data_IF_989364159695
#
_entry.id   IF_989364159695
#
_cell.length_a   1.000
_cell.length_b   1.000
_cell.length_c   1.000
_cell.angle_alpha   90.00
_cell.angle_beta   90.00
_cell.angle_gamma   90.00
#
_symmetry.space_group_name_H-M   'P 1'
#
loop_
_entity.id
_entity.type
_entity.pdbx_description
1 polymer ?
#
# COMPACT_ATOMS: atom_id res chain seq x y z
N UNK A 1 -46.65 -14.18 56.14
CA UNK A 1 -45.03 -14.84 55.65
C UNK A 1 -44.32 -13.50 54.92
N UNK A 2 -43.15 -14.24 56.04
CA UNK A 2 -41.75 -13.60 55.53
C UNK A 2 -41.14 -13.58 54.18
N UNK A 3 -40.72 -12.72 53.55
CA UNK A 3 -39.41 -13.32 52.46
C UNK A 3 -38.36 -12.35 52.76
N UNK A 4 -37.16 -12.99 53.05
CA UNK A 4 -35.73 -12.09 53.05
C UNK A 4 -35.51 -11.44 51.72
N UNK A 5 -34.35 -10.71 52.22
CA UNK A 5 -33.40 -10.13 51.49
C UNK A 5 -32.46 -11.53 50.42
N UNK A 6 -32.00 -10.97 49.06
CA UNK A 6 -30.78 -10.86 49.02
C UNK A 6 -30.36 -9.99 47.59
N UNK A 7 -30.06 -8.82 48.29
CA UNK A 7 -29.18 -8.42 47.34
C UNK A 7 -27.63 -8.57 47.05
N UNK A 8 -27.80 -9.20 45.67
CA UNK A 8 -26.13 -9.61 44.92
C UNK A 8 -25.79 -8.15 44.81
N UNK A 9 -24.83 -7.52 45.12
CA UNK A 9 -23.98 -6.03 44.57
C UNK A 9 -22.86 -7.67 43.92
N UNK A 10 -22.94 -7.19 42.73
CA UNK A 10 -21.82 -7.65 41.99
C UNK A 10 -20.84 -7.05 42.27
N UNK A 11 -19.31 -6.77 42.06
CA UNK A 11 -18.82 -5.49 41.97
C UNK A 11 -17.86 -5.21 40.59
N UNK A 12 -18.84 -4.03 40.18
CA UNK A 12 -18.48 -3.82 38.98
C UNK A 12 -16.62 -3.88 38.68
N UNK A 13 -16.43 -5.01 37.67
CA UNK A 13 -15.00 -4.57 37.26
C UNK A 13 -15.12 -3.85 36.38
N UNK A 14 -14.42 -2.61 36.50
CA UNK A 14 -13.75 -1.74 35.46
C UNK A 14 -12.94 -2.41 34.95
N UNK A 15 -12.77 -2.56 33.71
CA UNK A 15 -11.99 -3.19 32.70
C UNK A 15 -11.56 -1.87 32.03
N UNK A 16 -9.76 -1.65 32.49
CA UNK A 16 -9.33 -0.82 32.06
C UNK A 16 -8.78 -1.55 30.68
N UNK A 17 -9.79 -0.83 29.82
CA UNK A 17 -9.48 -1.23 27.93
C UNK A 17 -8.24 0.17 28.14
N UNK A 18 -7.08 0.27 27.50
CA UNK A 18 -6.70 0.77 26.98
C UNK A 18 -7.36 1.55 25.78
N UNK A 19 -6.65 2.68 24.94
CA UNK A 19 -7.68 2.66 23.73
C UNK A 19 -7.55 2.30 22.62
N UNK A 20 -8.32 1.46 22.99
CA UNK A 20 -8.95 0.66 21.84
C UNK A 20 -9.48 1.40 20.65
N UNK A 21 -8.63 1.77 19.85
CA UNK A 21 -9.00 3.03 18.90
C UNK A 21 -10.16 2.34 17.86
N UNK A 22 -11.06 2.68 17.60
CA UNK A 22 -12.33 2.17 17.42
C UNK A 22 -11.56 2.18 15.78
N UNK A 23 -12.59 0.41 15.02
CA UNK A 23 -11.82 -0.07 13.69
C UNK A 23 -11.66 1.41 12.38
N UNK A 24 -12.62 2.63 12.86
CA UNK A 24 -12.64 3.78 11.67
C UNK A 24 -11.62 4.38 11.88
N UNK A 25 -10.91 5.13 13.10
CA UNK A 25 -9.60 6.13 13.33
C UNK A 25 -8.46 5.12 13.00
N UNK A 26 -8.51 3.76 13.01
CA UNK A 26 -7.67 2.93 12.75
C UNK A 26 -7.34 2.86 11.17
N UNK A 27 -8.70 2.53 10.40
CA UNK A 27 -8.31 2.67 9.47
C UNK A 27 -8.15 4.27 8.57
N UNK A 28 -8.90 5.26 9.00
CA UNK A 28 -8.16 6.96 9.03
C UNK A 28 -6.93 6.44 8.92
N UNK A 29 -5.91 6.52 9.96
CA UNK A 29 -4.69 6.70 10.09
C UNK A 29 -3.57 5.92 9.30
N UNK A 30 -3.82 5.20 8.85
CA UNK A 30 -3.63 4.06 7.92
C UNK A 30 -3.30 4.12 6.16
N UNK A 31 -5.02 5.40 6.22
CA UNK A 31 -5.15 6.11 4.47
C UNK A 31 -4.21 7.27 4.95
N UNK A 32 -3.99 7.96 5.79
CA UNK A 32 -2.92 9.19 6.25
C UNK A 32 -1.60 8.79 5.70
N UNK A 33 -0.97 7.28 6.40
CA UNK A 33 0.19 6.79 5.90
C UNK A 33 0.31 6.62 4.68
N UNK A 34 -0.51 6.12 3.72
CA UNK A 34 -0.19 5.12 2.33
C UNK A 34 -0.25 6.15 1.82
N UNK A 35 -1.27 7.15 1.51
CA UNK A 35 -1.40 9.30 1.29
C UNK A 35 0.20 9.72 0.90
N UNK A 36 0.79 9.98 2.39
CA UNK A 36 1.60 10.37 2.36
C UNK A 36 2.78 9.88 1.74
N UNK A 37 2.81 8.59 1.79
CA UNK A 37 4.05 7.77 1.36
C UNK A 37 3.95 7.54 -0.19
N UNK A 38 2.64 7.54 -0.66
CA UNK A 38 2.48 7.82 -2.20
C UNK A 38 2.83 9.26 -2.76
N UNK A 39 2.82 10.15 -1.76
CA UNK A 39 3.21 11.27 -2.71
C UNK A 39 4.66 11.93 -2.22
N UNK A 40 5.21 10.96 -2.03
CA UNK A 40 6.68 11.18 -1.29
C UNK A 40 7.09 10.87 -2.91
N UNK A 41 7.92 11.77 -3.65
CA UNK A 41 8.33 11.70 -4.63
C UNK A 41 9.87 11.37 -4.63
N UNK A 42 10.80 10.31 -5.68
CA UNK A 42 11.76 10.11 -6.08
C UNK A 42 12.03 9.88 -7.75
N UNK A 43 12.66 10.73 -7.57
CA UNK A 43 13.49 10.81 -9.18
C UNK A 43 13.96 9.82 -9.50
N UNK A 44 14.04 9.22 -10.65
CA UNK A 44 14.96 7.73 -11.31
C UNK A 44 15.41 8.30 -12.19
N UNK A 45 16.05 7.23 -13.00
CA UNK A 45 16.99 7.66 -14.12
C UNK A 45 16.60 6.01 -14.24
N UNK A 46 17.16 5.67 -16.06
CA UNK A 46 17.36 3.99 -15.98
C UNK A 46 18.79 3.60 -15.12
N UNK A 47 18.67 3.03 -15.07
CA UNK A 47 19.57 1.68 -14.02
C UNK A 47 19.94 1.41 -13.04
N UNK A 48 19.22 2.46 -12.17
CA UNK A 48 19.17 1.75 -10.53
C UNK A 48 18.39 0.67 -10.12
N UNK A 49 18.31 0.09 -9.11
CA UNK A 49 17.39 -1.12 -8.22
C UNK A 49 16.48 0.28 -7.88
N UNK A 50 14.73 -0.54 -7.62
CA UNK A 50 13.74 -0.06 -6.83
C UNK A 50 12.95 -0.94 -6.25
N UNK A 51 12.26 -0.80 -5.42
CA UNK A 51 11.05 -1.45 -4.98
C UNK A 51 9.60 -1.24 -5.09
N UNK A 52 8.63 -1.83 -4.09
CA UNK A 52 7.97 -1.12 -3.89
C UNK A 52 8.04 -0.74 -2.48
N UNK A 53 7.16 0.80 -2.16
CA UNK A 53 6.78 1.41 -1.48
C UNK A 53 5.57 0.35 -0.27
N UNK A 54 6.01 0.28 0.99
CA UNK A 54 5.29 -0.44 2.07
C UNK A 54 4.07 -0.43 1.84
N UNK A 55 3.01 -1.51 1.04
CA UNK A 55 1.42 -0.98 1.37
C UNK A 55 1.02 -0.47 -0.25
N UNK A 56 2.10 -0.11 -0.93
CA UNK A 56 1.60 0.64 -2.35
C UNK A 56 1.62 -0.34 -3.47
N UNK A 57 1.74 -1.77 -3.65
CA UNK A 57 1.96 -2.41 -4.67
C UNK A 57 0.71 -3.07 -4.98
N UNK A 58 0.57 -2.55 -6.51
CA UNK A 58 -0.78 -2.80 -7.17
C UNK A 58 -0.36 -3.43 -8.42
N UNK A 59 0.73 -3.92 -8.47
CA UNK A 59 0.68 -5.21 -10.03
C UNK A 59 1.59 -6.34 -8.98
N UNK A 60 1.18 -7.48 -10.13
CA UNK A 60 1.93 -8.98 -9.44
C UNK A 60 3.24 -9.22 -8.70
N UNK A 61 3.92 -8.40 -9.67
CA UNK A 61 5.43 -8.51 -9.65
C UNK A 61 6.19 -7.08 -9.70
N UNK A 62 7.02 -6.65 -9.13
CA UNK A 62 8.23 -7.57 -8.26
C UNK A 62 7.54 -7.81 -6.82
N UNK A 63 7.41 -8.60 -6.17
CA UNK A 63 7.18 -8.89 -4.83
C UNK A 63 7.48 -7.77 -3.69
N UNK A 64 6.92 -7.69 -2.26
CA UNK A 64 7.35 -6.38 -1.92
C UNK A 64 8.34 -6.83 -1.00
N UNK A 65 9.91 -6.16 -1.08
CA UNK A 65 11.16 -6.42 -0.80
C UNK A 65 11.73 -6.98 -1.97
N UNK A 66 11.21 -7.50 -3.13
CA UNK A 66 12.22 -7.80 -4.06
C UNK A 66 12.50 -6.67 -5.01
N UNK A 67 14.13 -6.89 -5.72
CA UNK A 67 14.75 -5.90 -6.46
C UNK A 67 13.62 -5.95 -7.81
N UNK A 68 13.49 -4.47 -8.71
CA UNK A 68 13.34 -4.57 -10.00
C UNK A 68 14.78 -3.14 -10.38
N UNK A 69 14.93 -3.50 -11.39
CA UNK A 69 15.56 -2.13 -12.62
C UNK A 69 14.73 -1.64 -13.17
N UNK A 70 15.22 -0.50 -12.69
CA UNK A 70 14.35 0.99 -13.47
C UNK A 70 15.03 0.60 -15.63
N UNK A 71 14.09 0.25 -16.36
CA UNK A 71 14.92 0.29 -17.78
C UNK A 71 14.18 1.24 -18.66
N UNK A 72 13.38 1.95 -18.68
CA UNK A 72 13.35 3.54 -19.07
C UNK A 72 12.08 3.86 -18.01
N UNK A 73 11.78 5.39 -18.22
CA UNK A 73 11.39 6.57 -17.79
C UNK A 73 10.62 7.73 -18.69
N UNK A 74 9.52 7.24 -18.36
CA UNK A 74 8.29 8.29 -19.78
C UNK A 74 8.63 9.54 -19.30
N UNK A 75 8.38 10.25 -20.16
CA UNK A 75 8.65 11.71 -19.87
C UNK A 75 7.39 12.30 -19.87
N UNK A 76 6.36 11.37 -20.37
CA UNK A 76 4.78 11.46 -20.49
C UNK A 76 4.23 10.46 -19.75
N UNK A 77 3.28 10.70 -18.74
CA UNK A 77 2.37 9.72 -18.02
C UNK A 77 1.94 8.87 -19.50
N UNK A 78 1.97 7.33 -19.76
CA UNK A 78 1.11 6.54 -20.18
C UNK A 78 0.12 6.02 -19.82
N UNK A 79 -1.17 5.96 -20.11
CA UNK A 79 -2.75 5.14 -19.71
C UNK A 79 -2.44 4.05 -20.25
N UNK A 80 -2.76 3.04 -19.03
CA UNK A 80 -3.02 1.63 -19.89
C UNK A 80 -4.66 1.77 -20.01
N UNK A 81 -4.51 0.95 -21.89
CA UNK A 81 -5.40 1.15 -22.69
C UNK A 81 -6.47 -0.09 -22.17
N UNK A 82 -6.07 -0.77 -21.76
CA UNK A 82 -6.85 -2.41 -20.59
C UNK A 82 -7.83 -2.02 -19.64
N UNK A 83 -7.34 -1.05 -19.10
CA UNK A 83 -7.63 -0.29 -17.48
C UNK A 83 -8.64 0.55 -18.34
N UNK A 84 -10.12 0.21 -18.68
CA UNK A 84 -11.10 1.47 -19.38
C UNK A 84 -12.10 1.05 -18.26
N UNK A 85 -12.25 0.38 -17.19
CA UNK A 85 -13.56 0.42 -16.14
C UNK A 85 -13.37 2.29 -15.16
N UNK A 86 -14.06 2.58 -15.08
CA UNK A 86 -14.32 3.95 -14.21
C UNK A 86 -13.79 3.55 -12.21
N UNK A 87 -15.05 1.98 -12.33
CA UNK A 87 -14.69 1.65 -10.91
C UNK A 87 -13.38 0.88 -10.67
N UNK A 88 -12.50 0.59 -12.13
CA UNK A 88 -11.12 0.31 -11.47
C UNK A 88 -10.55 0.97 -10.42
N UNK A 89 -9.55 0.59 -9.70
CA UNK A 89 -8.75 1.38 -8.87
C UNK A 89 -7.30 1.44 -9.86
N UNK A 90 -7.48 1.33 -10.73
CA UNK A 90 -6.31 1.62 -11.85
C UNK A 90 -6.71 2.23 -13.04
N UNK A 91 -7.55 2.51 -13.27
CA UNK A 91 -8.45 3.42 -13.97
C UNK A 91 -7.71 4.67 -14.17
N UNK A 92 -7.24 4.97 -15.36
CA UNK A 92 -6.67 6.19 -15.70
C UNK A 92 -5.14 6.51 -14.80
N UNK A 93 -4.18 5.24 -14.17
CA UNK A 93 -3.26 5.69 -13.42
C UNK A 93 -1.88 6.27 -14.46
N UNK A 94 -1.60 6.73 -13.97
CA UNK A 94 -0.25 7.37 -14.47
C UNK A 94 0.77 6.44 -14.72
N UNK A 95 1.11 5.78 -15.60
CA UNK A 95 2.57 4.96 -15.68
C UNK A 95 3.54 5.94 -16.20
N UNK A 96 4.56 5.70 -15.71
CA UNK A 96 5.76 6.92 -15.22
C UNK A 96 6.78 6.44 -15.42
N UNK A 97 7.18 5.10 -15.10
CA UNK A 97 8.56 4.14 -15.43
C UNK A 97 8.13 2.79 -16.10
N UNK A 98 9.31 2.12 -16.58
CA UNK A 98 9.37 0.85 -17.40
C UNK A 98 10.42 0.27 -16.40
N UNK A 99 9.59 -1.11 -15.45
CA UNK A 99 10.76 -2.00 -14.58
C UNK A 99 11.17 -3.01 -15.16
N UNK A 100 11.93 -3.48 -14.88
CA UNK A 100 12.74 -5.11 -15.54
C UNK A 100 12.52 -5.79 -14.33
N UNK A 101 12.03 -6.90 -13.98
CA UNK A 101 12.24 -7.92 -13.32
C UNK A 101 12.68 -9.27 -13.54
N UNK A 102 13.61 -10.14 -12.70
CA UNK A 102 13.76 -11.77 -13.15
C UNK A 102 12.83 -12.37 -12.89
N UNK A 103 12.60 -13.42 -14.02
CA UNK A 103 11.52 -14.44 -13.94
C UNK A 103 11.66 -15.61 -14.67
N UNK A 104 12.22 -16.58 -14.43
CA UNK A 104 12.00 -17.98 -14.86
C UNK A 104 13.34 -18.08 -15.91
N UNK A 105 14.49 -17.43 -16.07
CA UNK A 105 15.74 -16.72 -16.56
C UNK A 105 15.15 -15.64 -17.72
N UNK A 106 14.32 -14.93 -17.82
CA UNK A 106 13.48 -14.00 -18.44
C UNK A 106 13.81 -12.73 -17.89
N UNK A 107 14.13 -11.38 -18.62
CA UNK A 107 13.27 -10.30 -18.06
C UNK A 107 12.21 -9.94 -18.72
N UNK A 108 11.38 -9.89 -17.69
CA UNK A 108 10.34 -9.07 -18.09
C UNK A 108 9.77 -7.42 -17.50
N UNK A 109 9.32 -6.57 -18.58
CA UNK A 109 8.99 -5.39 -18.48
C UNK A 109 7.84 -5.01 -17.86
N UNK A 110 7.66 -4.40 -17.18
CA UNK A 110 6.36 -3.60 -16.55
C UNK A 110 5.82 -1.81 -17.30
N UNK A 111 4.92 -1.37 -17.29
CA UNK A 111 4.80 -0.30 -16.99
C UNK A 111 4.11 -0.19 -16.23
N UNK A 112 4.38 0.92 -15.10
CA UNK A 112 4.26 1.26 -13.43
C UNK A 112 4.09 2.76 -13.35
N UNK A 113 3.31 3.01 -12.01
CA UNK A 113 3.32 4.33 -11.37
C UNK A 113 4.77 4.27 -10.82
N UNK A 114 5.48 5.08 -10.88
CA UNK A 114 6.63 5.52 -10.38
C UNK A 114 6.40 5.66 -9.15
N UNK A 115 5.29 6.74 -8.76
CA UNK A 115 5.19 6.95 -6.72
C UNK A 115 5.19 6.07 -6.20
N UNK A 116 4.80 4.81 -6.72
CA UNK A 116 4.15 3.70 -6.00
C UNK A 116 6.27 2.79 -5.73
N UNK A 117 7.04 3.45 -6.30
CA UNK A 117 8.60 2.82 -6.01
C UNK A 117 9.52 4.30 -4.99
N UNK A 118 10.38 3.26 -4.21
CA UNK A 118 11.49 3.81 -3.47
C UNK A 118 12.50 3.36 -3.90
N UNK A 119 14.10 3.91 -3.68
CA UNK A 119 15.08 3.17 -4.70
C UNK A 119 15.47 2.27 -3.70
N UNK A 120 16.01 0.95 -4.04
CA UNK A 120 16.70 -0.11 -3.86
C UNK A 120 17.96 0.03 -2.86
N UNK A 121 18.12 0.33 -1.52
CA UNK A 121 19.31 0.48 -1.01
C UNK A 121 19.55 -0.63 -0.41
N UNK A 122 20.92 -1.19 -0.19
CA UNK A 122 21.19 -2.12 0.64
C UNK A 122 21.81 -1.67 2.01
#
# INVERSE_FOLDING_TARGET
MRNDHKDRSFPVVRSTDGPSDAPAELCKRKLEELASRLDQFHAFAKGPFVKWKPGLKNRKLPDYGEPAIVTGVLPIPVLDPCENGAASPYFQEPLTLIIGTYREDDLLEFHVDGRRFEPFDF
#
